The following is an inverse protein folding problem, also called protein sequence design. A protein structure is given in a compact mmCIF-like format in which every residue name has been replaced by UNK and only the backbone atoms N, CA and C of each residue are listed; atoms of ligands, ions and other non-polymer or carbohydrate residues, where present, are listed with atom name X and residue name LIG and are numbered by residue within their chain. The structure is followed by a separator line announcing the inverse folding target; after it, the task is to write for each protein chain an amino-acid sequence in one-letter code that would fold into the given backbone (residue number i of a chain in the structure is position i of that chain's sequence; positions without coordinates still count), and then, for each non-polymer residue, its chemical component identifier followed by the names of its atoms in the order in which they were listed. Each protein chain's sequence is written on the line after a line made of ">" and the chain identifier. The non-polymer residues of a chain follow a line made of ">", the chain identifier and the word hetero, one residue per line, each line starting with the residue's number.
data_IF_020899826730
#
_entry.id   IF_020899826730
#
_cell.length_a   1.000
_cell.length_b   1.000
_cell.length_c   1.000
_cell.angle_alpha   90.00
_cell.angle_beta   90.00
_cell.angle_gamma   90.00
#
_symmetry.space_group_name_H-M   'P 1'
#
loop_
_entity.id
_entity.type
_entity.pdbx_description
1 polymer ?
#
# COMPACT_ATOMS: atom_id res chain seq x y z
N UNK A 1 4.94 -11.41 20.87
CA UNK A 1 6.29 -11.24 21.48
C UNK A 1 6.97 -10.78 20.37
N UNK A 2 6.67 -9.76 19.73
CA UNK A 2 8.12 -10.04 18.82
C UNK A 2 9.31 -9.56 19.37
N UNK A 3 10.40 -9.35 19.09
CA UNK A 3 11.67 -9.31 20.17
C UNK A 3 11.17 -7.89 20.91
N UNK A 4 10.04 -7.83 21.81
CA UNK A 4 8.95 -7.04 22.24
C UNK A 4 9.29 -6.70 23.64
N UNK A 5 9.61 -5.26 24.23
CA UNK A 5 9.29 -4.65 25.13
C UNK A 5 7.73 -4.24 25.39
N UNK A 6 7.26 -4.17 24.52
CA UNK A 6 5.71 -4.23 24.57
C UNK A 6 5.05 -5.20 24.77
N UNK A 7 3.86 -4.71 25.51
CA UNK A 7 2.86 -5.74 26.45
C UNK A 7 3.21 -7.07 27.39
N UNK A 8 3.53 -6.71 28.73
CA UNK A 8 2.85 -6.73 30.00
C UNK A 8 3.32 -5.73 30.97
N UNK A 9 2.69 -4.84 31.75
CA UNK A 9 1.88 -5.48 32.11
C UNK A 9 0.12 -4.77 32.51
N UNK A 10 -0.97 -5.59 32.07
CA UNK A 10 -1.77 -6.27 33.34
C UNK A 10 -3.26 -5.92 32.56
N UNK A 11 -4.37 -6.88 32.64
CA UNK A 11 -5.03 -7.26 34.02
C UNK A 11 -5.64 -9.07 33.83
N UNK A 12 -5.38 -9.90 34.30
CA UNK A 12 -6.14 -10.94 34.47
C UNK A 12 -8.00 -10.73 34.49
N UNK A 13 -8.72 -11.85 34.36
CA UNK A 13 -10.11 -11.95 34.92
C UNK A 13 -10.89 -10.66 34.16
N UNK A 14 -12.15 -11.26 33.78
CA UNK A 14 -13.67 -12.27 34.20
C UNK A 14 -14.06 -12.96 33.10
N UNK A 15 -15.01 -13.94 33.25
CA UNK A 15 -15.81 -14.93 32.50
C UNK A 15 -16.75 -14.09 31.54
N UNK A 16 -17.02 -14.76 30.64
CA UNK A 16 -18.73 -15.47 29.91
C UNK A 16 -19.59 -14.67 30.54
N UNK A 17 -20.93 -14.39 29.39
CA UNK A 17 -22.04 -14.40 28.88
C UNK A 17 -21.80 -14.60 27.64
N UNK A 18 -23.04 -15.84 27.29
CA UNK A 18 -23.33 -15.89 26.43
C UNK A 18 -24.93 -15.20 25.95
N UNK A 19 -24.72 -14.62 24.59
CA UNK A 19 -26.42 -14.31 24.01
C UNK A 19 -26.16 -14.10 22.64
N UNK A 20 -26.82 -15.39 22.12
CA UNK A 20 -27.63 -15.16 20.67
C UNK A 20 -28.35 -14.78 20.52
N UNK A 21 -28.70 -13.82 19.60
CA UNK A 21 -29.51 -13.38 18.45
C UNK A 21 -29.12 -13.57 16.89
N UNK A 22 -29.94 -14.48 16.63
CA UNK A 22 -29.97 -14.51 15.55
C UNK A 22 -31.02 -13.64 14.48
N UNK A 23 -30.49 -12.59 14.15
CA UNK A 23 -31.40 -11.52 13.06
C UNK A 23 -31.02 -12.26 11.85
N UNK A 24 -31.91 -12.90 10.80
CA UNK A 24 -32.58 -13.20 9.77
C UNK A 24 -32.93 -11.70 8.91
N UNK A 25 -31.78 -11.45 8.79
CA UNK A 25 -32.24 -9.94 7.24
C UNK A 25 -32.29 -10.52 6.10
N UNK A 26 -33.21 -11.18 5.72
CA UNK A 26 -33.77 -11.89 4.72
C UNK A 26 -33.19 -11.06 2.94
N UNK A 27 -32.96 -11.63 2.25
CA UNK A 27 -32.81 -11.33 1.16
C UNK A 27 -34.20 -10.68 0.09
N UNK A 28 -34.03 -9.84 0.29
CA UNK A 28 -34.72 -8.75 -0.51
C UNK A 28 -34.02 -8.53 -2.33
N UNK A 29 -34.36 -9.62 -3.14
CA UNK A 29 -33.28 -9.47 -4.20
C UNK A 29 -34.45 -8.53 -5.71
N UNK A 30 -33.66 -7.23 -5.21
CA UNK A 30 -34.57 -6.38 -6.25
C UNK A 30 -33.75 -5.67 -7.48
N UNK A 31 -34.16 -6.46 -8.43
CA UNK A 31 -33.96 -6.43 -9.63
C UNK A 31 -34.26 -5.18 -9.95
N UNK A 32 -33.04 -4.06 -10.25
CA UNK A 32 -32.97 -2.77 -10.77
C UNK A 32 -32.48 -2.93 -12.07
N UNK A 33 -33.08 -2.40 -12.99
CA UNK A 33 -32.85 -2.44 -14.85
C UNK A 33 -31.51 -1.31 -14.59
N UNK A 34 -30.71 -1.99 -15.58
CA UNK A 34 -29.29 -1.57 -15.86
C UNK A 34 -29.21 -0.22 -16.44
N UNK A 35 -29.27 0.91 -16.01
CA UNK A 35 -28.85 2.30 -17.04
C UNK A 35 -27.35 1.71 -17.08
N UNK A 36 -26.77 2.70 -18.12
CA UNK A 36 -25.50 2.24 -18.24
C UNK A 36 -24.83 3.57 -16.94
N UNK A 37 -24.25 2.74 -15.89
CA UNK A 37 -23.75 3.03 -15.09
C UNK A 37 -22.33 4.30 -15.77
N UNK A 38 -22.03 4.75 -15.38
CA UNK A 38 -20.68 5.08 -15.51
C UNK A 38 -20.03 4.76 -14.46
N UNK A 39 -18.50 4.34 -14.98
CA UNK A 39 -17.72 3.57 -14.38
C UNK A 39 -17.35 4.71 -13.13
N UNK A 40 -17.50 3.59 -11.70
CA UNK A 40 -17.11 4.01 -10.13
C UNK A 40 -16.16 3.46 -9.82
N UNK A 41 -15.22 3.66 -9.21
CA UNK A 41 -14.06 2.93 -8.77
C UNK A 41 -14.13 3.78 -7.52
N UNK A 42 -13.94 2.67 -6.08
CA UNK A 42 -13.76 3.20 -4.66
C UNK A 42 -12.66 2.81 -4.25
N UNK A 43 -11.67 3.53 -3.77
CA UNK A 43 -10.71 2.86 -3.21
C UNK A 43 -10.59 3.23 -1.17
N UNK A 44 -10.39 2.36 -0.38
CA UNK A 44 -10.17 3.02 1.15
C UNK A 44 -8.89 2.27 1.60
N UNK A 45 -8.30 3.03 2.52
CA UNK A 45 -6.60 2.43 3.06
C UNK A 45 -6.49 2.89 4.20
N UNK A 46 -5.28 2.40 5.17
CA UNK A 46 -4.79 2.88 6.80
C UNK A 46 -5.11 3.95 7.05
N UNK A 47 -5.46 5.00 6.13
CA UNK A 47 -6.32 6.20 6.30
C UNK A 47 -7.51 5.97 6.68
N UNK A 48 -8.19 5.96 8.23
CA UNK A 48 -9.30 5.33 8.09
C UNK A 48 -10.30 6.70 8.17
N UNK A 49 -9.81 8.16 8.35
CA UNK A 49 -8.89 8.70 7.54
C UNK A 49 -8.84 9.27 6.04
N UNK A 50 -8.82 8.18 4.91
CA UNK A 50 -8.94 8.75 3.86
C UNK A 50 -9.65 7.26 2.84
N UNK A 51 -10.85 7.80 2.03
CA UNK A 51 -11.58 7.54 0.86
C UNK A 51 -11.40 8.30 -0.28
N UNK A 52 -11.57 7.38 -1.40
CA UNK A 52 -11.51 7.81 -2.77
C UNK A 52 -12.75 7.38 -3.93
N UNK A 53 -13.63 8.13 -4.32
CA UNK A 53 -14.32 7.49 -5.53
C UNK A 53 -13.79 8.17 -6.77
N UNK A 54 -13.67 7.62 -7.55
CA UNK A 54 -13.54 8.31 -8.95
C UNK A 54 -14.96 7.90 -9.66
N UNK A 55 -15.40 9.12 -10.89
CA UNK A 55 -16.72 8.83 -11.39
C UNK A 55 -15.85 8.76 -12.69
N UNK A 56 -15.90 7.98 -13.85
CA UNK A 56 -15.73 8.16 -14.93
C UNK A 56 -14.87 7.60 -15.89
N UNK A 57 -14.39 7.88 -16.70
CA UNK A 57 -13.62 7.08 -17.60
C UNK A 57 -12.13 7.34 -17.65
N UNK A 58 -11.56 7.60 -18.88
CA UNK A 58 -9.93 8.31 -19.13
C UNK A 58 -9.92 10.01 -18.29
N UNK A 59 -11.13 10.63 -18.19
CA UNK A 59 -11.58 11.64 -17.41
C UNK A 59 -12.57 11.41 -16.74
N UNK A 60 -12.53 11.94 -15.45
CA UNK A 60 -13.81 12.31 -14.81
C UNK A 60 -13.54 13.14 -13.78
N UNK A 61 -14.89 12.73 -12.83
CA UNK A 61 -14.36 13.73 -11.32
C UNK A 61 -13.94 13.00 -10.17
N UNK A 62 -13.38 13.11 -9.41
CA UNK A 62 -13.20 12.71 -8.03
C UNK A 62 -13.70 12.70 -6.45
N UNK A 63 -13.89 12.11 -5.51
CA UNK A 63 -14.18 12.75 -4.18
C UNK A 63 -13.34 12.07 -3.49
N UNK A 64 -12.52 12.95 -2.67
CA UNK A 64 -11.61 11.91 -1.33
C UNK A 64 -12.09 12.74 -0.20
N UNK A 65 -12.74 11.71 0.56
CA UNK A 65 -13.48 12.11 2.23
C UNK A 65 -12.09 11.63 3.14
N UNK A 66 -11.93 12.54 3.93
CA UNK A 66 -10.93 11.91 5.35
C UNK A 66 -11.70 12.28 6.54
N UNK A 67 -11.27 11.03 7.89
CA UNK A 67 -12.03 11.19 8.83
C UNK A 67 -11.28 11.12 9.90
N UNK A 68 -11.68 11.62 11.13
CA UNK A 68 -10.64 11.75 12.58
C UNK A 68 -10.67 10.12 12.98
N UNK A 69 -11.25 9.48 12.96
CA UNK A 69 -11.80 8.26 13.51
C UNK A 69 -12.05 7.27 12.25
N UNK A 70 -12.15 5.46 13.08
CA UNK A 70 -12.22 4.87 11.90
C UNK A 70 -13.96 4.67 12.16
N UNK A 71 -14.86 5.40 12.04
CA UNK A 71 -16.41 5.32 12.00
C UNK A 71 -16.81 5.44 11.00
N UNK A 72 -15.93 6.30 10.35
CA UNK A 72 -16.26 6.47 8.39
C UNK A 72 -17.48 7.29 8.20
N UNK A 73 -18.30 7.62 9.44
CA UNK A 73 -19.78 8.15 8.95
C UNK A 73 -19.78 9.74 8.69
N UNK A 74 -19.01 10.63 9.26
CA UNK A 74 -18.98 11.86 9.00
C UNK A 74 -17.18 12.47 8.77
N UNK A 75 -17.24 12.62 7.39
CA UNK A 75 -15.68 13.58 7.01
C UNK A 75 -15.22 14.47 7.61
N UNK A 76 -14.36 14.77 8.16
CA UNK A 76 -13.82 16.18 8.96
C UNK A 76 -13.16 16.51 7.63
N UNK A 77 -12.86 16.13 6.67
CA UNK A 77 -12.31 16.70 5.60
C UNK A 77 -12.99 16.38 3.55
N UNK A 78 -12.97 17.01 3.10
CA UNK A 78 -14.02 16.31 1.84
C UNK A 78 -12.91 17.39 0.64
N UNK A 79 -12.44 17.09 -0.46
CA UNK A 79 -11.91 17.07 -1.65
C UNK A 79 -12.60 16.70 -2.79
N UNK A 80 -13.15 17.62 -3.43
CA UNK A 80 -13.94 17.19 -5.09
C UNK A 80 -12.93 17.91 -6.27
N UNK A 81 -13.08 17.48 -7.49
CA UNK A 81 -12.61 18.27 -8.60
C UNK A 81 -12.74 16.98 -9.77
N UNK A 82 -11.85 17.49 -11.02
CA UNK A 82 -11.66 16.48 -12.27
C UNK A 82 -9.95 15.84 -12.12
N UNK A 83 -10.33 15.10 -12.86
CA UNK A 83 -9.16 13.95 -12.87
C UNK A 83 -8.97 13.37 -13.95
N UNK A 84 -7.61 13.20 -14.48
CA UNK A 84 -7.00 12.75 -16.21
C UNK A 84 -6.05 11.45 -15.66
N UNK A 85 -6.29 10.58 -16.23
CA UNK A 85 -5.52 9.02 -16.34
C UNK A 85 -4.49 9.42 -17.38
N UNK A 86 -3.31 9.74 -17.21
CA UNK A 86 -2.45 10.49 -18.28
C UNK A 86 -1.75 9.11 -18.95
N UNK A 87 -1.48 9.20 -19.82
CA UNK A 87 -0.58 8.03 -21.19
C UNK A 87 0.71 7.68 -20.68
N UNK A 88 1.43 8.38 -19.93
CA UNK A 88 2.36 8.29 -19.04
C UNK A 88 2.36 6.83 -18.02
N UNK A 89 0.82 6.64 -17.90
CA UNK A 89 0.61 5.94 -16.58
C UNK A 89 -0.05 6.29 -15.09
N UNK A 90 0.53 7.71 -14.93
CA UNK A 90 -0.13 8.38 -13.61
C UNK A 90 -1.62 9.15 -14.08
N UNK A 91 -2.01 9.46 -12.98
CA UNK A 91 -3.31 9.93 -12.88
C UNK A 91 -2.77 11.50 -12.15
N UNK A 92 -3.27 12.38 -12.82
CA UNK A 92 -3.76 13.39 -12.34
C UNK A 92 -5.29 13.94 -11.74
N UNK A 93 -5.05 15.05 -10.66
CA UNK A 93 -6.14 14.95 -9.48
C UNK A 93 -6.26 16.61 -9.29
N UNK A 94 -6.82 17.21 -10.01
CA UNK A 94 -6.71 19.21 -9.77
C UNK A 94 -8.09 19.52 -8.88
N UNK A 95 -7.71 19.82 -7.80
CA UNK A 95 -8.62 20.63 -6.80
C UNK A 95 -10.02 21.22 -7.01
N UNK A 96 -11.05 20.96 -6.91
CA UNK A 96 -11.70 22.11 -7.64
C UNK A 96 -12.72 22.81 -6.29
N UNK A 97 -13.49 22.07 -5.45
CA UNK A 97 -13.71 22.15 -4.39
C UNK A 97 -13.17 22.03 -2.95
N UNK A 98 -13.26 22.55 -2.07
CA UNK A 98 -12.33 21.76 -0.27
C UNK A 98 -13.95 21.97 0.82
N UNK A 99 -14.58 21.22 1.41
CA UNK A 99 -15.02 21.46 2.26
C UNK A 99 -14.94 20.13 4.16
N UNK A 100 -15.88 20.93 4.54
CA UNK A 100 -15.63 20.53 5.84
C UNK A 100 -14.14 20.89 6.67
N UNK A 101 -13.10 21.25 5.78
CA UNK A 101 -12.16 21.48 6.32
C UNK A 101 -11.96 22.20 7.79
N UNK A 102 -11.67 21.24 8.83
CA UNK A 102 -10.40 22.26 10.02
C UNK A 102 -9.21 22.28 9.83
N UNK A 103 -8.35 23.50 9.51
CA UNK A 103 -7.30 23.61 9.86
C UNK A 103 -6.90 25.14 9.36
N UNK A 104 -5.19 25.08 8.60
CA UNK A 104 -4.66 26.28 8.27
C UNK A 104 -4.17 25.60 6.92
N UNK A 105 -3.39 24.57 6.62
CA UNK A 105 -2.23 24.27 5.23
C UNK A 105 -2.81 22.63 4.64
N UNK A 106 -4.85 22.94 4.20
CA UNK A 106 -4.83 22.01 3.17
C UNK A 106 -4.83 22.25 1.72
N UNK A 107 -4.83 21.47 0.87
CA UNK A 107 -4.92 22.04 -0.46
C UNK A 107 -6.03 23.12 -1.06
N UNK A 108 -6.00 24.05 -1.88
CA UNK A 108 -6.48 25.10 -2.65
C UNK A 108 -6.79 24.61 -3.36
N UNK A 109 -7.83 25.72 -3.98
CA UNK A 109 -8.50 25.07 -5.11
C UNK A 109 -7.81 25.60 -6.56
N UNK A 110 -7.33 24.44 -7.27
CA UNK A 110 -6.52 24.75 -8.58
C UNK A 110 -5.26 23.66 -8.10
N UNK A 111 -4.77 23.01 -6.87
CA UNK A 111 -4.03 22.52 -6.74
C UNK A 111 -4.00 21.31 -7.66
N UNK A 112 -2.51 20.66 -7.63
CA UNK A 112 -2.67 19.76 -8.44
C UNK A 112 -1.40 18.74 -7.53
N UNK A 113 -2.76 17.54 -7.38
CA UNK A 113 -1.98 15.96 -7.15
C UNK A 113 -1.75 15.17 -8.04
N UNK A 114 -0.91 13.83 -7.51
CA UNK A 114 -1.18 13.45 -8.52
C UNK A 114 -0.74 11.80 -8.15
N UNK A 115 -1.16 10.88 -8.75
CA UNK A 115 -1.21 9.28 -8.07
C UNK A 115 -0.57 8.19 -9.18
N UNK A 116 -0.73 6.83 -8.64
CA UNK A 116 -0.62 5.17 -9.82
C UNK A 116 -1.58 4.84 -9.41
N UNK A 117 -2.54 4.50 -10.06
CA UNK A 117 -3.50 3.73 -10.03
C UNK A 117 -3.38 2.08 -11.15
N UNK A 118 -3.69 1.44 -9.95
CA UNK A 118 -3.92 -0.31 -10.52
C UNK A 118 -5.48 -0.46 -10.26
N UNK A 119 -6.17 -0.31 -11.73
CA UNK A 119 -7.36 -0.34 -11.65
C UNK A 119 -7.85 -1.46 -10.75
N UNK A 120 -9.24 -1.17 -10.05
CA UNK A 120 -10.05 -2.22 -9.23
C UNK A 120 -8.76 -2.96 -8.16
N UNK A 121 -7.85 -2.53 -7.92
CA UNK A 121 -6.64 -3.34 -7.18
C UNK A 121 -6.15 -2.37 -6.17
N UNK A 122 -6.11 -1.23 -6.33
CA UNK A 122 -5.04 -0.05 -5.39
C UNK A 122 -5.00 1.58 -6.14
N UNK A 123 -5.41 2.83 -5.08
CA UNK A 123 -5.09 3.65 -5.73
C UNK A 123 -4.03 4.21 -4.23
N UNK A 124 -2.58 5.16 -5.08
CA UNK A 124 -1.52 5.90 -4.56
C UNK A 124 -1.60 7.02 -4.75
N UNK A 125 -1.92 7.76 -3.63
CA UNK A 125 -2.17 9.44 -3.57
C UNK A 125 -0.39 9.70 -2.85
N UNK A 126 -0.20 10.50 -3.85
CA UNK A 126 0.97 11.80 -3.15
C UNK A 126 0.12 12.85 -3.09
N UNK A 127 -0.32 13.14 -1.69
CA UNK A 127 -0.90 14.52 -1.49
C UNK A 127 -0.26 15.72 -1.81
N UNK A 128 -0.94 16.98 -1.79
CA UNK A 128 -0.67 18.39 -2.23
C UNK A 128 0.63 18.88 -0.82
N UNK A 129 0.40 18.28 0.11
CA UNK A 129 1.11 18.63 1.63
C UNK A 129 1.75 17.27 2.34
N UNK A 130 2.45 17.61 2.58
CA UNK A 130 3.06 16.21 3.92
C UNK A 130 4.56 15.08 2.82
N UNK A 131 4.61 14.58 3.42
CA UNK A 131 5.69 13.14 3.44
C UNK A 131 5.14 11.97 3.44
N UNK A 132 3.90 11.41 3.55
CA UNK A 132 3.81 10.07 3.58
C UNK A 132 2.71 9.88 2.39
N UNK A 133 2.82 8.55 1.34
CA UNK A 133 2.12 8.37 0.73
C UNK A 133 0.65 8.14 1.05
N UNK A 134 -0.53 7.93 0.44
CA UNK A 134 -1.49 7.52 0.78
C UNK A 134 -2.07 6.43 0.38
N UNK A 135 -1.56 5.05 0.44
CA UNK A 135 -1.83 3.88 0.04
C UNK A 135 -3.73 3.45 -0.13
N UNK A 136 -4.11 3.44 -0.85
CA UNK A 136 -5.56 3.08 -0.90
C UNK A 136 -6.09 1.82 -1.50
N UNK A 137 -6.54 0.33 -1.03
CA UNK A 137 -7.07 -0.95 -1.65
C UNK A 137 -8.73 -0.70 -2.53
N UNK A 138 -8.67 -1.57 -3.26
CA UNK A 138 -10.49 -1.66 -3.31
C UNK A 138 -11.33 -1.53 -2.83
N UNK A 139 -12.44 -1.06 -2.32
CA UNK A 139 -13.55 -0.99 -1.43
C UNK A 139 -14.40 -1.56 -1.71
N UNK A 140 -14.72 -2.94 -0.78
CA UNK A 140 -15.77 -3.92 -1.03
C UNK A 140 -16.07 -4.65 0.04
N UNK A 141 -16.14 -6.13 -0.17
CA UNK A 141 -16.59 -7.02 0.54
C UNK A 141 -15.10 -7.48 1.18
N UNK A 142 -15.51 -8.11 2.31
CA UNK A 142 -14.26 -8.95 3.12
C UNK A 142 -14.32 -10.08 2.33
N UNK A 143 -12.99 -10.60 2.67
CA UNK A 143 -12.72 -11.85 2.05
C UNK A 143 -13.53 -13.21 2.29
N UNK A 144 -13.77 -14.20 1.29
CA UNK A 144 -15.13 -15.06 1.79
C UNK A 144 -14.13 -16.88 1.74
N UNK A 145 -13.00 -16.50 1.66
CA UNK A 145 -12.15 -17.61 1.24
C UNK A 145 -10.76 -16.88 1.60
N UNK A 146 -9.88 -18.36 2.55
CA UNK A 146 -8.96 -18.32 2.83
C UNK A 146 -7.74 -17.17 1.89
N UNK A 147 -6.94 -15.99 2.74
CA UNK A 147 -5.84 -15.51 1.67
C UNK A 147 -4.36 -15.71 2.10
N UNK A 148 -3.55 -16.13 1.19
CA UNK A 148 -2.30 -16.21 1.00
C UNK A 148 -1.40 -14.74 0.26
N UNK A 149 -0.85 -14.34 0.52
CA UNK A 149 -0.13 -13.42 0.16
C UNK A 149 1.16 -12.91 0.54
N UNK A 150 2.29 -11.93 -0.20
CA UNK A 150 3.27 -11.44 -0.23
C UNK A 150 2.79 -9.68 0.15
N UNK A 151 3.98 -9.45 1.15
CA UNK A 151 3.64 -7.93 1.82
C UNK A 151 5.13 -7.51 1.79
N UNK A 152 5.35 -6.00 1.76
CA UNK A 152 6.53 -5.19 1.93
C UNK A 152 5.82 -3.76 2.65
N UNK A 153 7.01 -3.65 3.15
CA UNK A 153 6.57 -2.74 4.54
C UNK A 153 7.19 -0.63 4.01
N UNK A 154 5.93 -0.15 3.66
CA UNK A 154 5.66 1.05 2.89
C UNK A 154 5.65 2.29 4.15
N UNK A 155 5.64 1.92 5.15
CA UNK A 155 5.84 3.08 6.38
C UNK A 155 6.08 2.14 7.55
N UNK A 156 7.43 2.67 8.56
CA UNK A 156 7.67 1.82 9.92
C UNK A 156 7.89 3.26 10.86
N UNK A 157 7.19 2.42 12.19
CA UNK A 157 7.26 3.23 13.87
C UNK A 157 8.49 3.89 13.66
N UNK A 158 8.43 5.19 13.48
CA UNK A 158 9.20 5.98 14.00
C UNK A 158 10.21 6.30 14.95
N UNK A 159 9.75 5.69 16.52
CA UNK A 159 9.64 5.57 17.56
C UNK A 159 10.76 4.52 18.04
N UNK A 160 10.60 3.65 16.86
CA UNK A 160 11.53 2.18 17.17
C UNK A 160 13.29 2.01 16.19
N UNK A 161 13.37 3.16 15.92
CA UNK A 161 14.07 2.80 15.02
C UNK A 161 13.20 2.60 13.38
N UNK A 162 12.41 3.47 12.83
CA UNK A 162 11.79 3.01 11.81
C UNK A 162 12.17 3.53 10.75
N UNK A 163 11.31 3.81 10.03
CA UNK A 163 12.38 4.18 8.11
C UNK A 163 13.75 3.82 8.31
N UNK A 164 14.61 4.68 9.34
CA UNK A 164 15.88 4.25 9.44
C UNK A 164 16.42 3.08 10.14
N UNK A 165 17.35 2.31 9.60
CA UNK A 165 17.75 0.91 10.24
C UNK A 165 17.36 -0.48 8.64
N UNK A 166 17.28 0.04 7.74
CA UNK A 166 17.40 -0.49 6.91
C UNK A 166 18.85 -1.50 6.34
N UNK A 167 19.27 -1.19 7.22
CA UNK A 167 20.92 -1.87 7.50
C UNK A 167 20.90 -3.38 8.57
N UNK A 168 20.04 -3.04 9.29
CA UNK A 168 19.60 -3.71 10.53
C UNK A 168 18.93 -5.20 10.32
N UNK A 169 19.76 -6.51 10.64
CA UNK A 169 18.73 -7.90 10.39
C UNK A 169 18.30 -8.08 11.37
N UNK A 170 17.75 -7.32 12.08
CA UNK A 170 16.62 -7.67 13.17
C UNK A 170 15.57 -6.99 12.40
N UNK A 171 15.24 -5.89 11.91
CA UNK A 171 14.37 -4.87 11.38
C UNK A 171 13.77 -5.85 10.23
N UNK A 172 12.37 -6.14 10.31
CA UNK A 172 11.42 -6.69 9.14
C UNK A 172 11.18 -5.79 8.01
N UNK A 173 10.43 -5.94 6.95
CA UNK A 173 10.40 -5.31 5.78
C UNK A 173 10.07 -6.00 4.65
N UNK A 174 9.52 -7.37 5.01
CA UNK A 174 9.15 -8.24 3.79
C UNK A 174 8.71 -8.94 4.09
N UNK A 175 7.93 -9.97 3.75
CA UNK A 175 7.09 -11.65 3.71
C UNK A 175 6.09 -12.03 3.27
N UNK A 176 5.69 -12.81 3.93
CA UNK A 176 4.19 -13.55 3.73
C UNK A 176 3.13 -13.02 5.09
N UNK A 177 2.20 -13.24 4.35
CA UNK A 177 0.48 -13.14 5.18
C UNK A 177 -0.39 -14.51 4.98
N UNK A 178 -0.91 -14.46 6.18
CA UNK A 178 -2.26 -15.44 5.69
C UNK A 178 -3.32 -15.05 6.25
N UNK A 179 -4.52 -15.02 6.13
CA UNK A 179 -5.87 -14.20 6.45
C UNK A 179 -6.53 -15.54 6.27
N UNK A 180 -7.30 -16.34 7.69
CA UNK A 180 -8.21 -17.60 7.33
C UNK A 180 -9.43 -17.20 8.03
N UNK A 181 -10.51 -17.56 7.05
CA UNK A 181 -11.58 -16.32 7.07
C UNK A 181 -12.27 -17.23 7.96
N UNK A 182 -12.40 -18.69 7.88
CA UNK A 182 -13.08 -19.69 9.13
C UNK A 182 -12.41 -19.13 10.93
N UNK A 183 -11.77 -18.52 10.68
CA UNK A 183 -11.18 -17.91 12.18
C UNK A 183 -11.09 -16.22 12.76
N UNK A 184 -11.62 -15.48 11.12
CA UNK A 184 -10.67 -14.06 11.69
C UNK A 184 -9.43 -13.92 12.11
N UNK A 185 -7.90 -15.23 11.80
CA UNK A 185 -7.26 -14.80 12.33
C UNK A 185 -6.33 -14.41 11.02
N UNK A 186 -5.10 -13.00 11.20
CA UNK A 186 -4.22 -12.80 10.47
C UNK A 186 -2.53 -13.51 10.66
N UNK A 187 -1.72 -13.96 10.21
CA UNK A 187 -0.30 -14.47 10.48
C UNK A 187 0.34 -13.87 9.27
N UNK A 188 1.89 -13.76 10.10
CA UNK A 188 2.37 -13.17 8.81
C UNK A 188 4.41 -14.37 9.67
N UNK A 189 3.82 -15.31 8.65
CA UNK A 189 4.44 -16.59 8.95
C UNK A 189 5.66 -16.71 8.22
N UNK A 190 6.25 -15.76 7.43
CA UNK A 190 7.64 -15.15 6.84
C UNK A 190 7.73 -14.05 7.05
N UNK A 191 8.75 -13.39 7.79
CA UNK A 191 9.12 -12.39 7.84
C UNK A 191 10.84 -12.16 7.40
N UNK A 192 11.30 -10.85 7.09
CA UNK A 192 12.43 -11.16 6.92
C UNK A 192 12.69 -10.08 6.51
N UNK A 193 14.13 -9.62 7.23
CA UNK A 193 15.11 -8.15 6.72
C UNK A 193 15.34 -8.47 5.17
N UNK A 194 16.16 -6.88 4.72
CA UNK A 194 16.46 -6.31 3.43
C UNK A 194 17.95 -6.37 3.51
N UNK A 195 18.57 -6.99 4.59
CA UNK A 195 20.21 -7.17 4.67
C UNK A 195 20.90 -7.99 3.80
N UNK A 196 21.96 -8.07 3.55
CA UNK A 196 22.60 -9.11 2.76
C UNK A 196 22.23 -10.60 3.67
N UNK A 197 21.91 -11.55 2.22
CA UNK A 197 21.32 -12.97 2.80
C UNK A 197 19.61 -12.63 2.80
N UNK A 198 19.17 -11.76 2.62
CA UNK A 198 17.89 -11.88 3.41
C UNK A 198 17.56 -12.84 4.66
N UNK A 199 17.89 -12.78 5.60
CA UNK A 199 17.93 -13.34 7.10
C UNK A 199 16.15 -13.22 7.31
N UNK A 200 15.93 -14.87 7.84
CA UNK A 200 14.67 -15.15 8.40
C UNK A 200 14.15 -14.11 10.17
N UNK A 201 13.40 -13.36 10.32
CA UNK A 201 12.90 -13.17 11.40
C UNK A 201 11.47 -13.96 11.82
N UNK A 202 11.55 -13.89 13.73
CA UNK A 202 10.68 -14.73 13.61
C UNK A 202 9.37 -14.14 13.10
N UNK A 203 8.60 -15.48 12.66
CA UNK A 203 7.02 -15.22 12.55
C UNK A 203 6.36 -14.63 13.72
N UNK A 204 5.15 -14.27 13.22
CA UNK A 204 4.02 -13.49 14.43
C UNK A 204 2.35 -13.62 13.66
N UNK A 205 1.52 -13.72 14.96
CA UNK A 205 0.44 -14.05 14.90
C UNK A 205 -0.72 -12.86 15.10
N UNK A 206 -1.34 -12.04 14.51
CA UNK A 206 -1.98 -11.31 14.80
C UNK A 206 -3.60 -11.63 15.78
N UNK A 207 -4.01 -10.36 16.34
CA UNK A 207 -5.63 -11.11 17.34
C UNK A 207 -6.42 -11.43 16.07
N UNK A 208 -7.64 -12.78 16.05
CA UNK A 208 -8.63 -12.52 15.45
C UNK A 208 -9.52 -11.25 15.68
N UNK A 209 -9.80 -10.97 14.40
CA UNK A 209 -11.06 -9.94 13.91
C UNK A 209 -11.99 -10.44 13.62
N UNK A 210 -13.28 -9.44 13.22
CA UNK A 210 -14.13 -9.84 12.49
C UNK A 210 -14.00 -8.92 11.42
N UNK A 211 -14.23 -8.93 10.00
CA UNK A 211 -14.23 -8.44 8.83
C UNK A 211 -15.34 -7.56 8.85
N UNK A 212 -15.90 -6.11 8.42
CA UNK A 212 -16.99 -5.87 7.79
C UNK A 212 -16.39 -4.88 6.78
N UNK A 213 -17.09 -4.89 5.49
CA UNK A 213 -17.00 -3.90 4.73
C UNK A 213 -15.79 -3.53 3.76
N UNK A 214 -14.65 -4.71 3.95
CA UNK A 214 -13.83 -4.72 3.57
C UNK A 214 -12.67 -4.52 4.59
N UNK A 215 -12.82 -4.28 5.70
CA UNK A 215 -12.52 -3.75 7.06
C UNK A 215 -12.26 -5.08 8.21
N UNK A 216 -10.58 -4.88 8.95
CA UNK A 216 -11.00 -5.52 9.63
C UNK A 216 -10.12 -5.13 10.99
N UNK A 217 -10.59 -4.96 12.26
CA UNK A 217 -9.98 -3.98 13.08
C UNK A 217 -9.90 -4.95 14.62
N UNK A 218 -9.00 -4.86 15.24
CA UNK A 218 -8.44 -4.80 16.67
C UNK A 218 -7.58 -3.80 17.12
N UNK A 219 -7.61 -4.03 18.41
CA UNK A 219 -7.08 -3.02 19.46
C UNK A 219 -5.73 -1.89 18.77
N UNK A 220 -4.89 -2.82 18.44
CA UNK A 220 -3.65 -2.32 17.38
C UNK A 220 -3.28 -2.32 16.09
N UNK A 221 -4.49 -2.84 15.28
CA UNK A 221 -4.29 -2.72 14.31
C UNK A 221 -5.87 -2.61 13.45
N UNK A 222 -5.18 -2.35 11.97
CA UNK A 222 -6.84 -2.28 11.05
C UNK A 222 -6.19 -2.89 9.79
N UNK A 223 -6.56 -3.95 9.07
CA UNK A 223 -6.70 -4.69 7.81
C UNK A 223 -7.81 -4.37 6.97
N UNK A 224 -7.28 -3.49 5.91
CA UNK A 224 -7.99 -3.05 4.11
C UNK A 224 -8.00 -4.26 3.59
N UNK A 225 -8.71 -5.36 3.74
CA UNK A 225 -8.71 -6.40 2.34
C UNK A 225 -9.77 -6.60 1.67
N UNK A 226 -9.24 -6.79 0.61
CA UNK A 226 -9.67 -6.94 -0.75
C UNK A 226 -10.58 -8.15 -1.04
N UNK A 227 -11.50 -8.56 -2.13
CA UNK A 227 -12.09 -9.70 -2.42
C UNK A 227 -10.93 -10.97 -3.31
N UNK A 228 -10.02 -9.58 -3.51
CA UNK A 228 -8.87 -10.58 -4.87
C UNK A 228 -7.66 -11.07 -4.17
N UNK A 229 -7.43 -10.79 -3.00
CA UNK A 229 -6.39 -11.87 -2.01
C UNK A 229 -5.08 -10.60 -1.58
N UNK A 230 -5.79 -9.45 -1.77
CA UNK A 230 -4.60 -7.66 -1.66
C UNK A 230 -5.25 -7.45 -0.18
N UNK A 231 -4.40 -6.76 0.34
CA UNK A 231 -4.98 -5.29 1.11
C UNK A 231 -3.55 -4.69 1.95
N UNK A 232 -3.71 -3.93 3.05
CA UNK A 232 -3.30 -2.50 3.60
C UNK A 232 -3.44 -3.24 5.15
N UNK A 233 -1.94 -3.60 6.12
CA UNK A 233 -2.42 -3.51 7.68
C UNK A 233 -1.85 -2.20 7.83
N UNK A 234 -2.44 -2.04 9.02
CA UNK A 234 -2.15 -0.65 9.87
C UNK A 234 -1.70 -1.48 11.47
N UNK A 235 -0.37 -0.83 11.47
CA UNK A 235 -0.49 -1.39 12.77
C UNK A 235 0.02 0.08 14.01
N UNK A 236 0.01 -0.35 15.00
CA UNK A 236 -0.17 1.49 15.78
C UNK A 236 -1.31 2.08 15.96
N UNK A 237 -1.92 1.77 15.91
CA UNK A 237 -3.46 2.25 15.88
C UNK A 237 -3.89 2.40 17.23
N UNK A 238 -3.11 1.82 18.09
CA UNK A 238 -3.25 3.20 19.63
C UNK A 238 -3.31 3.93 19.60
N UNK A 239 -3.59 4.82 21.27
CA UNK A 239 -3.68 5.67 21.60
C UNK A 239 -2.36 6.59 22.45
N UNK A 240 -1.57 7.34 21.89
CA UNK A 240 -2.57 8.56 20.99
C UNK A 240 -2.24 7.98 19.65
N UNK A 241 -3.46 8.05 18.62
CA UNK A 241 -3.05 8.09 17.32
C UNK A 241 -2.67 9.40 16.75
N UNK A 242 -1.44 9.27 16.38
CA UNK A 242 -0.64 9.68 15.93
C UNK A 242 0.26 9.27 15.11
N UNK A 243 1.07 10.01 14.07
CA UNK A 243 1.18 9.36 12.49
C UNK A 243 2.73 8.49 13.12
N UNK A 244 3.33 8.74 14.57
CA UNK A 244 5.03 8.76 14.75
C UNK A 244 4.70 6.93 15.14
N UNK A 245 3.93 5.89 15.66
CA UNK A 245 3.72 4.96 16.22
C UNK A 245 3.31 4.06 14.81
N UNK A 246 2.58 4.49 13.63
CA UNK A 246 2.28 3.79 13.07
C UNK A 246 3.11 2.83 12.13
N UNK A 247 2.54 1.65 11.49
CA UNK A 247 3.37 1.42 10.57
C UNK A 247 2.41 0.77 9.67
N UNK A 248 2.89 0.98 8.38
CA UNK A 248 2.00 0.30 6.62
C UNK A 248 2.45 -1.00 6.42
N UNK A 249 1.90 -1.66 5.77
CA UNK A 249 2.20 -3.18 5.39
C UNK A 249 1.26 -3.53 3.99
N UNK A 250 1.78 -2.84 2.57
CA UNK A 250 1.01 -3.20 1.46
C UNK A 250 1.26 -4.43 0.80
N UNK A 251 -0.03 -5.61 0.56
CA UNK A 251 0.18 -6.95 0.59
C UNK A 251 -0.63 -7.02 -0.92
N UNK A 252 -0.24 -8.07 -1.75
CA UNK A 252 -0.45 -8.56 -3.05
C UNK A 252 -0.89 -10.05 -2.84
N UNK A 253 -1.61 -10.70 -3.28
CA UNK A 253 -1.87 -12.18 -3.65
C UNK A 253 -0.50 -13.03 -4.01
N UNK A 254 -0.56 -13.99 -3.67
CA UNK A 254 0.51 -14.99 -4.45
C UNK A 254 0.45 -15.08 -5.55
N UNK A 255 0.81 -14.69 -6.75
CA UNK A 255 1.00 -15.04 -7.78
C UNK A 255 2.44 -15.60 -8.47
N UNK A 256 2.18 -16.88 -9.03
CA UNK A 256 3.74 -17.54 -9.89
C UNK A 256 4.23 -16.25 -10.44
N UNK A 257 5.47 -15.75 -10.31
CA UNK A 257 5.90 -15.09 -11.49
C UNK A 257 6.26 -15.77 -12.84
N UNK A 258 6.97 -16.98 -12.40
CA UNK A 258 7.59 -18.19 -13.13
C UNK A 258 8.75 -17.93 -14.14
N UNK A 259 8.80 -16.50 -14.56
CA UNK A 259 10.16 -16.10 -15.09
C UNK A 259 10.25 -14.29 -15.08
N UNK A 260 11.83 -14.05 -14.66
CA UNK A 260 11.85 -12.60 -14.43
C UNK A 260 11.44 -11.78 -16.09
N UNK A 261 11.34 -12.50 -16.98
CA UNK A 261 11.05 -11.85 -17.91
C UNK A 261 9.33 -11.31 -18.23
N UNK A 262 8.82 -11.92 -17.15
CA UNK A 262 7.37 -12.03 -17.64
C UNK A 262 6.99 -10.18 -16.71
N UNK A 263 8.50 -10.11 -15.77
CA UNK A 263 8.28 -8.13 -15.25
C UNK A 263 8.68 -7.06 -16.68
N UNK A 264 8.80 -8.02 -18.28
CA UNK A 264 9.53 -7.11 -18.67
C UNK A 264 8.23 -5.74 -19.17
N UNK A 265 8.57 -4.64 -19.42
CA UNK A 265 7.77 -3.64 -19.79
C UNK A 265 8.25 -2.08 -19.33
N UNK A 266 7.47 -1.17 -19.24
CA UNK A 266 7.63 -0.09 -18.99
C UNK A 266 6.45 0.47 -17.91
N UNK A 267 6.81 1.43 -17.08
CA UNK A 267 6.04 1.07 -15.58
C UNK A 267 5.93 2.65 -15.05
N UNK A 268 4.94 3.54 -14.66
CA UNK A 268 5.20 4.61 -13.80
C UNK A 268 4.77 4.04 -12.11
N UNK A 269 5.44 4.82 -11.39
CA UNK A 269 5.48 4.73 -10.25
C UNK A 269 5.57 5.35 -9.06
N UNK A 270 5.36 5.23 -7.92
CA UNK A 270 5.24 6.23 -6.51
C UNK A 270 6.49 5.63 -5.61
N UNK A 271 7.47 6.76 -5.70
CA UNK A 271 8.71 6.36 -4.58
C UNK A 271 8.62 7.49 -3.44
N UNK A 272 8.70 6.38 -2.29
CA UNK A 272 9.07 6.95 -1.19
C UNK A 272 10.70 6.47 -0.23
N UNK A 273 11.59 7.69 -0.56
CA UNK A 273 12.56 7.42 -0.26
C UNK A 273 12.84 8.58 1.17
N UNK A 274 13.51 8.07 1.76
CA UNK A 274 13.58 8.05 3.49
C UNK A 274 14.79 8.80 3.35
N UNK A 275 15.68 8.98 2.66
CA UNK A 275 17.25 9.50 2.52
C UNK A 275 16.95 10.89 1.81
N UNK A 276 16.04 10.92 0.76
CA UNK A 276 15.99 12.53 0.50
C UNK A 276 15.06 13.26 1.46
N UNK A 277 15.46 14.73 1.27
CA UNK A 277 14.76 15.77 1.75
C UNK A 277 13.41 15.80 2.20
N UNK A 278 13.28 16.05 3.52
CA UNK A 278 11.98 16.22 3.87
C UNK A 278 10.89 17.60 3.15
N UNK A 279 9.90 17.57 2.71
CA UNK A 279 9.19 17.87 1.74
C UNK A 279 9.14 17.35 0.24
N UNK A 280 9.99 16.17 0.37
CA UNK A 280 10.38 15.41 -0.85
C UNK A 280 10.90 13.92 -1.09
N UNK A 281 10.65 13.25 -0.26
CA UNK A 281 10.19 12.11 0.12
C UNK A 281 9.91 10.94 -0.63
N UNK A 282 8.86 11.20 -1.30
CA UNK A 282 7.64 11.34 -2.16
C UNK A 282 8.20 11.69 -3.70
N UNK A 283 8.43 10.96 -4.35
CA UNK A 283 8.42 11.37 -5.70
C UNK A 283 8.00 10.48 -6.78
N UNK A 284 7.33 11.03 -8.00
CA UNK A 284 7.22 10.29 -9.18
C UNK A 284 8.19 9.28 -9.99
N UNK A 285 8.12 7.86 -10.00
CA UNK A 285 9.25 7.68 -10.70
C UNK A 285 8.80 6.72 -11.89
N UNK A 286 9.29 6.54 -13.20
CA UNK A 286 9.37 5.67 -14.33
C UNK A 286 10.25 4.48 -13.87
N UNK A 287 9.89 3.33 -14.78
CA UNK A 287 11.06 1.94 -14.35
C UNK A 287 10.45 1.38 -15.77
N UNK A 288 11.97 1.15 -16.47
CA UNK A 288 11.62 0.06 -17.69
C UNK A 288 12.59 -0.84 -17.42
N UNK A 289 11.91 -2.26 -17.58
CA UNK A 289 12.78 -3.44 -17.39
C UNK A 289 12.65 -4.46 -18.44
N UNK A 290 13.97 -4.96 -18.86
CA UNK A 290 14.58 -6.10 -19.28
C UNK A 290 14.73 -7.31 -19.32
N UNK A 291 14.29 -8.58 -18.64
CA UNK A 291 14.92 -9.64 -18.44
C UNK A 291 15.86 -9.84 -17.00
N UNK A 292 14.98 -8.86 -15.66
CA UNK A 292 15.43 -8.64 -14.62
C UNK A 292 16.28 -7.13 -14.28
N UNK A 293 16.82 -6.83 -15.70
CA UNK A 293 17.52 -5.74 -15.46
C UNK A 293 16.57 -4.51 -15.43
N UNK A 294 16.51 -3.81 -15.04
CA UNK A 294 15.56 -2.65 -14.92
C UNK A 294 16.04 -1.37 -14.57
N UNK A 295 16.08 -0.32 -15.55
CA UNK A 295 16.41 1.47 -15.06
C UNK A 295 15.29 1.97 -14.69
N UNK A 296 15.35 2.52 -13.32
CA UNK A 296 14.27 3.50 -12.73
C UNK A 296 15.03 4.61 -12.43
N UNK A 297 13.77 5.80 -12.77
CA UNK A 297 14.21 7.19 -12.97
C UNK A 297 13.35 7.95 -12.42
N UNK A 298 13.55 9.25 -11.81
CA UNK A 298 12.67 10.37 -11.44
C UNK A 298 12.02 10.88 -12.47
N UNK A 299 10.47 11.90 -12.50
CA UNK A 299 10.22 11.96 -13.36
C UNK A 299 9.55 13.84 -12.98
N UNK A 300 10.26 14.31 -13.84
CA UNK A 300 10.11 15.80 -13.59
C UNK A 300 8.80 16.21 -14.27
N UNK A 301 8.22 15.49 -15.01
CA UNK A 301 6.79 15.48 -15.64
C UNK A 301 5.56 14.41 -15.53
N UNK A 302 4.62 14.36 -14.78
CA UNK A 302 3.68 13.28 -14.37
C UNK A 302 3.12 13.48 -15.63
N UNK A 303 2.46 14.53 -16.52
CA UNK A 303 2.09 14.74 -18.14
C UNK A 303 2.08 13.76 -18.90
N UNK A 304 3.49 13.98 -19.28
CA UNK A 304 4.56 13.16 -20.33
C UNK A 304 5.39 12.12 -19.83
N UNK A 305 5.50 11.61 -18.44
CA UNK A 305 6.60 10.49 -17.87
C UNK A 305 7.87 11.38 -18.05
N UNK A 306 7.82 12.33 -18.18
CA UNK A 306 9.70 12.68 -19.13
C UNK A 306 11.07 12.48 -17.40
N UNK A 307 11.37 11.76 -17.91
CA UNK A 307 12.27 11.29 -16.55
C UNK A 307 13.43 12.56 -16.50
N UNK A 308 13.75 12.97 -15.08
CA UNK A 308 14.51 14.08 -14.57
C UNK A 308 16.18 13.54 -14.85
N UNK A 309 16.49 14.66 -15.57
CA UNK A 309 18.25 14.46 -15.98
C UNK A 309 19.10 14.21 -14.95
N UNK A 310 19.59 12.83 -14.75
CA UNK A 310 21.02 12.81 -13.43
C UNK A 310 20.08 11.74 -12.52
N UNK A 311 19.29 11.47 -12.77
CA UNK A 311 18.54 10.88 -11.76
C UNK A 311 18.01 9.15 -11.70
N UNK A 312 19.00 8.67 -12.93
CA UNK A 312 19.10 7.33 -13.22
C UNK A 312 19.41 6.17 -12.17
N UNK A 313 18.54 5.23 -11.75
CA UNK A 313 19.08 4.34 -10.63
C UNK A 313 19.13 2.57 -11.62
N UNK A 314 20.06 2.06 -11.17
CA UNK A 314 19.73 0.86 -11.61
C UNK A 314 19.04 -0.11 -10.76
N UNK A 315 18.40 -1.07 -11.20
CA UNK A 315 17.43 -2.20 -10.34
C UNK A 315 17.75 -3.43 -11.27
N UNK A 316 18.00 -3.94 -10.42
CA UNK A 316 18.28 -5.99 -10.86
C UNK A 316 18.00 -6.73 -10.08
N UNK A 317 16.62 -7.22 -10.49
CA UNK A 317 15.92 -8.20 -9.97
C UNK A 317 16.42 -9.86 -10.23
N UNK A 318 17.62 -9.51 -9.67
CA UNK A 318 18.46 -10.84 -10.02
C UNK A 318 18.49 -12.05 -8.94
N UNK A 319 17.52 -11.98 -7.53
CA UNK A 319 17.31 -13.32 -6.83
C UNK A 319 16.20 -14.14 -7.94
N UNK A 320 16.43 -15.52 -6.99
CA UNK A 320 15.60 -16.39 -7.81
C UNK A 320 14.18 -16.16 -7.55
N UNK A 321 13.39 -15.89 -8.48
CA UNK A 321 12.46 -15.95 -9.14
C UNK A 321 11.55 -16.86 -8.06
N UNK A 322 10.46 -16.55 -7.49
CA UNK A 322 9.51 -17.50 -6.10
C UNK A 322 9.86 -18.30 -5.50
N UNK A 323 11.36 -18.09 -4.77
CA UNK A 323 11.88 -18.52 -4.18
C UNK A 323 11.80 -18.33 -2.84
N UNK A 324 11.28 -17.33 -2.34
CA UNK A 324 10.61 -17.19 -1.01
C UNK A 324 9.20 -17.23 -0.91
N UNK A 325 8.18 -17.10 -1.98
CA UNK A 325 7.03 -17.23 -1.98
C UNK A 325 6.83 -17.11 -3.65
N UNK A 326 6.03 -17.55 -4.11
CA UNK A 326 5.06 -17.36 -5.58
C UNK A 326 4.79 -15.26 -5.28
N UNK A 327 5.31 -15.04 -6.74
CA UNK A 327 5.68 -13.57 -6.53
C UNK A 327 6.49 -12.36 -5.70
N UNK A 328 7.21 -13.25 -5.06
CA UNK A 328 8.65 -12.69 -4.92
C UNK A 328 9.67 -12.54 -5.15
N UNK A 329 10.43 -12.09 -5.25
CA UNK A 329 11.69 -11.57 -6.31
C UNK A 329 12.64 -10.62 -5.38
N UNK A 330 13.53 -11.34 -5.17
CA UNK A 330 14.73 -10.35 -4.26
C UNK A 330 15.71 -9.49 -5.29
N UNK A 331 16.71 -9.24 -4.91
CA UNK A 331 17.46 -8.29 -5.85
C UNK A 331 18.84 -7.24 -5.34
N UNK A 332 18.51 -6.11 -6.16
CA UNK A 332 19.69 -5.23 -5.55
C UNK A 332 19.24 -3.51 -6.46
N UNK A 333 19.56 -2.22 -5.88
CA UNK A 333 19.30 -1.32 -6.53
C UNK A 333 20.80 -0.40 -6.41
N UNK A 334 21.18 0.29 -7.30
CA UNK A 334 22.20 1.05 -7.17
C UNK A 334 22.11 2.49 -7.90
N UNK A 335 22.73 3.75 -7.17
CA UNK A 335 23.03 4.94 -7.94
C UNK A 335 24.46 5.27 -7.67
N UNK A 336 25.16 5.52 -8.77
CA UNK A 336 26.53 5.90 -8.22
C UNK A 336 27.37 4.67 -8.27
N UNK A 337 27.79 4.55 -6.91
CA UNK A 337 28.86 3.59 -6.54
C UNK A 337 28.33 2.98 -5.30
N UNK A 338 27.02 2.94 -4.70
CA UNK A 338 26.19 2.29 -3.35
C UNK A 338 25.21 1.18 -4.02
N UNK A 339 25.34 0.07 -3.82
CA UNK A 339 24.81 -1.32 -3.73
C UNK A 339 23.84 -1.17 -2.69
N UNK A 340 22.72 -1.21 -2.74
CA UNK A 340 21.27 -1.44 -1.49
C UNK A 340 20.67 -2.49 -2.45
N UNK A 341 20.25 -3.50 -1.20
CA UNK A 341 19.17 -4.59 -1.12
C UNK A 341 17.99 -3.93 -1.28
N UNK A 342 17.36 -4.93 -2.03
CA UNK A 342 15.99 -4.66 -2.20
C UNK A 342 15.39 -6.30 -2.36
N UNK A 343 14.04 -6.32 -2.37
CA UNK A 343 12.67 -7.01 -1.99
C UNK A 343 11.35 -6.83 -2.55
N UNK A 344 10.97 -7.58 -3.87
CA UNK A 344 10.13 -6.89 -4.40
C UNK A 344 8.66 -8.35 -4.12
N UNK A 345 7.56 -7.99 -4.42
CA UNK A 345 6.45 -8.96 -4.37
C UNK A 345 5.74 -8.47 -6.13
N UNK A 346 5.61 -8.94 -6.68
CA UNK A 346 5.10 -8.57 -8.13
C UNK A 346 3.54 -9.48 -8.55
N UNK A 347 2.33 -8.95 -8.66
CA UNK A 347 1.75 -9.28 -9.83
C UNK A 347 1.36 -9.38 -11.23
N UNK A 348 1.60 -10.06 -12.29
CA UNK A 348 2.15 -10.32 -13.64
C UNK A 348 0.51 -10.03 -14.07
N UNK A 349 -0.29 -9.91 -13.99
CA UNK A 349 -1.74 -10.03 -14.31
C UNK A 349 -2.52 -9.66 -13.36
N UNK A 350 -2.78 -8.28 -12.47
CA UNK A 350 -3.88 -8.19 -11.32
C UNK A 350 -5.37 -7.79 -11.77
N UNK A 351 -6.03 -8.59 -11.22
CA UNK A 351 -7.83 -8.75 -11.80
C UNK A 351 -7.70 -9.55 -13.23
N UNK A 352 -6.26 -10.08 -14.09
CA UNK A 352 -6.84 -10.19 -15.15
C UNK A 352 -6.99 -9.23 -16.24
N UNK A 353 -6.54 -8.02 -15.82
CA UNK A 353 -6.52 -6.56 -16.40
C UNK A 353 -5.59 -6.86 -17.74
N UNK A 354 -4.39 -7.11 -18.06
CA UNK A 354 -3.01 -7.59 -18.53
C UNK A 354 -2.21 -6.23 -17.51
N UNK A 355 -2.59 -5.68 -16.37
CA UNK A 355 -1.77 -4.50 -15.90
C UNK A 355 -1.20 -5.68 -14.75
N UNK A 356 0.44 -4.88 -14.78
CA UNK A 356 1.23 -5.79 -13.88
C UNK A 356 1.48 -4.53 -12.57
N UNK A 357 1.87 -5.19 -11.49
CA UNK A 357 1.92 -4.34 -10.45
C UNK A 357 3.11 -5.04 -9.69
N UNK A 358 4.45 -4.07 -9.64
CA UNK A 358 5.34 -4.25 -8.52
C UNK A 358 5.61 -3.88 -7.27
N UNK A 359 5.35 -3.76 -6.35
CA UNK A 359 6.17 -3.21 -4.94
C UNK A 359 7.23 -3.88 -4.39
N UNK A 360 8.18 -2.83 -4.30
CA UNK A 360 9.54 -2.72 -3.63
C UNK A 360 9.83 -2.27 -2.19
N UNK A 361 10.47 -2.93 -1.49
CA UNK A 361 11.38 -2.20 -0.62
C UNK A 361 12.54 -2.45 -0.60
N UNK A 362 13.39 -1.58 -0.26
CA UNK A 362 15.12 -2.00 -0.28
C UNK A 362 16.00 -0.81 0.82
N UNK A 363 16.83 -0.70 0.45
CA UNK A 363 17.98 -0.04 1.38
C UNK A 363 18.19 1.32 0.20
N UNK A 364 17.88 2.32 0.32
CA UNK A 364 18.12 3.53 -0.09
C UNK A 364 19.39 3.79 -0.66
N UNK A 365 19.42 3.88 -2.37
CA UNK A 365 20.28 3.78 -2.80
C UNK A 365 21.54 5.46 -2.76
N UNK A 366 21.07 5.91 -2.20
CA UNK A 366 22.33 7.19 -1.90
C UNK A 366 23.14 6.43 0.20
N UNK A 367 22.28 6.05 1.05
CA UNK A 367 22.50 5.64 2.13
C UNK A 367 21.58 4.57 2.63
N UNK A 368 22.43 3.32 2.53
CA UNK A 368 21.81 1.51 3.10
C UNK A 368 21.53 1.36 4.22
N UNK A 369 21.64 2.84 5.34
CA UNK A 369 21.02 2.55 6.79
C UNK A 369 19.32 3.33 6.70
N UNK A 370 19.03 4.01 5.38
CA UNK A 370 17.81 4.52 5.08
C UNK A 370 16.99 3.57 4.57
N UNK A 371 15.79 3.54 4.32
CA UNK A 371 14.65 2.33 3.72
C UNK A 371 14.15 3.25 2.24
N UNK A 372 13.87 2.96 1.17
CA UNK A 372 12.68 3.39 0.42
C UNK A 372 11.78 2.18 0.57
N UNK A 373 11.11 2.83 0.09
CA UNK A 373 9.61 1.94 -0.83
C UNK A 373 9.09 2.32 -2.06
N UNK A 374 8.77 1.51 -3.05
CA UNK A 374 8.19 2.04 -4.22
C UNK A 374 7.09 1.06 -5.13
N UNK A 375 5.86 1.63 -5.67
CA UNK A 375 5.13 1.00 -6.15
C UNK A 375 4.78 1.48 -7.71
N UNK A 376 4.95 0.67 -8.67
CA UNK A 376 4.90 0.17 -9.85
C UNK A 376 3.97 0.04 -10.75
N UNK A 377 3.06 0.44 -11.54
CA UNK A 377 2.37 -0.50 -12.28
C UNK A 377 2.45 -0.25 -13.68
N UNK A 378 1.94 -1.32 -14.59
CA UNK A 378 2.59 -1.02 -16.37
C UNK A 378 1.83 -0.36 -17.11
N UNK A 379 2.36 0.89 -17.68
CA UNK A 379 1.65 1.63 -18.41
C UNK A 379 1.19 1.08 -20.02
#
# INVERSE_FOLDING_TARGET
>A
MLKSVFLKPCLTVCSIVILTTTILSGCSSSSSSSTPTTPKENYNGPGSKWDITLTGGTTGDFNIDHYQTSDLQNPDYNIQGPYVRQSSGFVTLTVGTVTNYIGTNGPLVGDTAWAVEAPGYAFLLKPTSGDQIIPMVESGNCPTADMTGNFVVVKKDLTNNGDSGADLAGNDFFGTFNYAVATGITSLPVLKAITAGFPDIAADTLPAGTCANGIMTFTDTILYLTTNGGGIVHLGVATPNDDTDDSFLFALSQKAITNVNNLDGNYAGILYDQNATIGQQIQPVTLACTSGSCTGNLVSDVTTGAAQAGTSAAVNLTGTVDSIANGLITGTISFGSTLGNLACMADIDSLSSGKKIISCVGQSPDNTANMFNVIFVSI
#
